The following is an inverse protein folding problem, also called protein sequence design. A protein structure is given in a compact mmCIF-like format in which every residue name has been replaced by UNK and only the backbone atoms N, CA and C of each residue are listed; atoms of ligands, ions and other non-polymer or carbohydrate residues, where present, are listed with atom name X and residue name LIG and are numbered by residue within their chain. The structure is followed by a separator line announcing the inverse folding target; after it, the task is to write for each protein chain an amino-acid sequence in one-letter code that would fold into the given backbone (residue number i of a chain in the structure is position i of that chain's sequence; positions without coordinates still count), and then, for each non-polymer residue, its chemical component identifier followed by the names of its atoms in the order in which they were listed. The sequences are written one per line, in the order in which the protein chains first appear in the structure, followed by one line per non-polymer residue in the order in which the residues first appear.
data_IF_338500127898
#
_entry.id   IF_338500127898
#
_cell.length_a   1.000
_cell.length_b   1.000
_cell.length_c   1.000
_cell.angle_alpha   90.00
_cell.angle_beta   90.00
_cell.angle_gamma   90.00
#
_symmetry.space_group_name_H-M   'P 1'
#
loop_
_entity.id
_entity.type
_entity.pdbx_description
1 polymer ?
#
# COMPACT_ATOMS: atom_id res chain seq x y z
N UNK A 1 -0.94 -0.76 15.54
CA UNK A 1 -0.74 -1.64 14.01
C UNK A 1 0.16 -1.71 14.36
N UNK A 2 0.53 -3.26 13.33
CA UNK A 2 1.93 -3.61 12.97
C UNK A 2 2.53 -3.24 11.80
N UNK A 3 3.86 -2.84 11.70
CA UNK A 3 4.51 -2.23 10.72
C UNK A 3 3.86 -3.30 9.55
N UNK A 4 3.30 -4.39 9.37
CA UNK A 4 3.03 -5.06 8.24
C UNK A 4 1.47 -5.22 7.95
N UNK A 5 1.04 -3.76 8.87
CA UNK A 5 -0.55 -3.92 8.46
C UNK A 5 -0.80 -2.67 7.04
N UNK A 6 -1.33 -3.95 5.88
CA UNK A 6 -1.51 -3.02 4.43
C UNK A 6 -2.67 -3.14 3.90
N UNK A 7 -2.66 -2.57 2.95
CA UNK A 7 -4.22 -2.04 2.31
C UNK A 7 -5.38 -3.77 2.00
N UNK A 8 -4.14 -4.81 2.06
CA UNK A 8 -5.16 -5.96 1.63
C UNK A 8 -4.99 -6.97 3.10
N UNK A 9 -3.85 -6.92 3.36
CA UNK A 9 -3.21 -8.46 4.40
C UNK A 9 -2.71 -7.73 5.74
N UNK A 10 -2.57 -8.75 6.46
CA UNK A 10 -2.50 -8.45 7.72
C UNK A 10 -0.91 -8.78 8.25
N UNK A 11 -0.69 -9.56 7.57
CA UNK A 11 0.75 -11.11 8.18
C UNK A 11 0.50 -11.17 9.24
N UNK A 12 -0.59 -11.61 10.50
CA UNK A 12 -1.14 -11.62 11.70
C UNK A 12 -1.08 -13.19 11.55
N UNK A 13 -0.80 -14.46 11.00
CA UNK A 13 -0.99 -15.58 11.32
C UNK A 13 -0.55 -16.22 12.09
N UNK A 14 -0.63 -17.26 12.85
CA UNK A 14 0.17 -17.67 14.26
C UNK A 14 1.51 -18.24 13.44
N UNK A 15 2.31 -17.99 13.72
CA UNK A 15 3.88 -17.99 13.21
C UNK A 15 4.45 -17.72 12.32
N UNK A 16 3.81 -16.64 11.77
CA UNK A 16 4.02 -15.75 10.51
C UNK A 16 5.38 -14.84 10.94
N UNK A 17 6.39 -15.01 10.39
CA UNK A 17 7.51 -14.20 10.13
C UNK A 17 7.23 -13.55 9.09
N UNK A 18 7.32 -12.46 8.84
CA UNK A 18 7.35 -11.70 7.94
C UNK A 18 8.66 -10.45 7.42
N UNK A 19 8.83 -10.36 6.37
CA UNK A 19 9.89 -8.99 5.95
C UNK A 19 9.19 -8.18 5.09
N UNK A 20 9.60 -6.73 5.11
CA UNK A 20 9.18 -5.63 4.16
C UNK A 20 10.13 -5.14 3.45
N UNK A 21 9.77 -4.67 2.54
CA UNK A 21 11.27 -3.91 1.46
C UNK A 21 9.69 -2.42 1.06
N UNK A 22 10.36 -1.27 1.32
CA UNK A 22 9.55 0.14 1.10
C UNK A 22 10.41 0.60 -0.33
N UNK A 23 9.73 1.54 -1.06
CA UNK A 23 10.61 2.55 -1.43
C UNK A 23 9.91 3.86 -2.03
N UNK A 24 9.94 4.36 -1.69
CA UNK A 24 9.58 5.87 -1.54
C UNK A 24 9.97 6.91 -2.76
N UNK A 25 9.23 7.73 -3.28
CA UNK A 25 10.13 8.32 -4.44
C UNK A 25 9.05 9.85 -4.30
N UNK A 26 10.11 11.25 -3.76
CA UNK A 26 9.16 12.83 -4.37
C UNK A 26 9.98 13.03 -5.77
N UNK A 27 9.16 13.38 -6.34
CA UNK A 27 9.15 13.76 -7.85
C UNK A 27 9.16 15.46 -7.70
N UNK A 28 9.23 16.11 -6.74
CA UNK A 28 9.51 17.58 -7.13
C UNK A 28 10.76 17.91 -7.48
N UNK A 29 11.80 17.18 -7.15
CA UNK A 29 13.34 17.77 -7.31
C UNK A 29 13.12 17.29 -9.38
N UNK A 30 11.97 16.56 -9.74
CA UNK A 30 11.82 16.17 -11.19
C UNK A 30 11.44 16.95 -12.15
N UNK A 31 10.82 18.58 -11.40
CA UNK A 31 9.74 19.30 -12.15
C UNK A 31 8.54 18.46 -11.45
N UNK A 32 8.11 17.69 -11.31
CA UNK A 32 6.53 16.96 -10.64
C UNK A 32 6.07 17.51 -9.03
N UNK A 33 6.53 18.53 -8.97
CA UNK A 33 6.16 19.04 -7.19
C UNK A 33 4.43 18.44 -7.03
N UNK A 34 4.34 17.77 -5.84
CA UNK A 34 2.76 17.35 -5.57
C UNK A 34 2.43 15.56 -6.08
N UNK A 35 4.06 15.39 -6.83
CA UNK A 35 3.35 13.79 -7.54
C UNK A 35 4.82 12.84 -6.17
N UNK A 36 4.11 11.85 -5.49
CA UNK A 36 4.26 11.08 -4.81
C UNK A 36 4.42 9.80 -5.18
N UNK A 37 5.00 8.39 -5.26
CA UNK A 37 5.33 6.88 -5.30
C UNK A 37 6.03 6.13 -4.23
N UNK A 38 5.00 5.53 -3.63
CA UNK A 38 5.53 4.80 -2.90
C UNK A 38 4.92 3.06 -2.98
N UNK A 39 6.16 2.49 -3.47
CA UNK A 39 5.61 0.77 -3.56
C UNK A 39 6.50 -0.14 -2.34
N UNK A 40 5.69 -0.87 -1.99
CA UNK A 40 5.70 -1.86 -0.87
C UNK A 40 5.72 -3.51 -1.32
N UNK A 41 6.50 -4.28 -0.57
CA UNK A 41 6.57 -5.51 -0.91
C UNK A 41 6.75 -5.88 0.41
N UNK A 42 5.88 -7.27 1.08
CA UNK A 42 5.75 -8.01 2.07
C UNK A 42 5.51 -9.58 1.62
N UNK A 43 6.71 -10.22 2.43
CA UNK A 43 6.44 -11.69 2.19
C UNK A 43 6.75 -12.26 3.70
N UNK A 44 5.55 -13.15 3.59
CA UNK A 44 5.10 -13.75 4.94
C UNK A 44 5.69 -15.51 4.97
N UNK A 45 6.29 -15.82 5.84
CA UNK A 45 6.43 -17.35 5.90
C UNK A 45 5.84 -18.00 7.10
N UNK A 46 6.65 -19.47 7.72
CA UNK A 46 6.53 -20.03 8.86
C UNK A 46 4.92 -20.09 9.42
N UNK A 47 4.24 -19.81 8.75
CA UNK A 47 2.39 -20.10 9.11
C UNK A 47 2.56 -21.15 9.44
N UNK A 48 2.10 -21.40 10.68
CA UNK A 48 1.48 -22.44 11.18
C UNK A 48 0.27 -22.78 10.95
N UNK A 49 -0.17 -24.20 10.02
CA UNK A 49 -1.28 -24.73 9.28
C UNK A 49 -1.03 -26.01 9.89
N UNK A 50 -2.75 -26.84 9.46
CA UNK A 50 -2.66 -27.87 9.37
C UNK A 50 -2.10 -28.21 7.47
N UNK A 51 -1.01 -29.31 7.45
CA UNK A 51 -0.90 -29.98 6.24
C UNK A 51 0.41 -28.84 5.54
N UNK A 52 1.04 -28.19 6.31
CA UNK A 52 2.44 -28.39 6.04
C UNK A 52 2.73 -26.41 6.24
N UNK A 53 3.88 -26.19 5.42
CA UNK A 53 3.99 -24.75 5.32
C UNK A 53 3.13 -23.72 4.97
N UNK A 54 2.54 -22.66 5.21
CA UNK A 54 1.96 -21.82 4.15
C UNK A 54 2.73 -20.39 4.25
N UNK A 55 2.28 -19.46 3.20
CA UNK A 55 2.95 -18.58 2.78
C UNK A 55 2.25 -17.54 2.06
N UNK A 56 2.46 -16.06 2.13
CA UNK A 56 1.78 -15.10 1.52
C UNK A 56 2.77 -13.79 1.32
N UNK A 57 2.20 -12.68 -0.07
CA UNK A 57 3.23 -11.88 -0.10
C UNK A 57 1.79 -10.84 -0.78
N UNK A 58 2.17 -9.94 -0.11
CA UNK A 58 1.22 -8.73 -1.00
C UNK A 58 2.55 -7.41 -1.57
N UNK A 59 1.86 -6.98 -2.55
CA UNK A 59 2.59 -5.91 -3.91
C UNK A 59 1.92 -4.93 -3.89
N UNK A 60 2.13 -3.59 -2.88
CA UNK A 60 1.12 -2.24 -3.00
C UNK A 60 2.16 -1.10 -3.88
N UNK A 61 1.33 -0.48 -4.88
CA UNK A 61 1.44 0.91 -5.27
C UNK A 61 0.69 1.46 -5.28
N UNK A 62 1.16 2.81 -4.86
CA UNK A 62 0.46 3.99 -4.48
C UNK A 62 1.11 5.46 -5.54
N UNK A 63 0.24 6.00 -6.29
CA UNK A 63 0.79 7.01 -7.31
C UNK A 63 -0.49 8.35 -6.08
N UNK A 64 0.39 8.97 -5.82
CA UNK A 64 -0.67 10.65 -5.09
C UNK A 64 -0.05 11.46 -6.10
N UNK A 65 -1.29 12.75 -6.54
CA UNK A 65 -0.60 13.61 -6.66
C UNK A 65 -1.74 14.80 -5.90
N UNK A 66 -0.97 15.78 -6.14
CA UNK A 66 -2.08 16.98 -5.30
C UNK A 66 -1.90 18.58 -5.87
N UNK A 67 -2.96 19.07 -6.49
CA UNK A 67 -2.54 20.33 -7.06
C UNK A 67 -1.79 21.75 -6.28
N UNK A 68 -0.72 21.49 -6.91
CA UNK A 68 -0.07 22.81 -6.01
C UNK A 68 -0.46 24.31 -5.98
N UNK A 69 -1.16 24.82 -7.36
CA UNK A 69 -1.18 26.06 -7.56
C UNK A 69 -2.81 26.15 -8.12
N UNK A 70 -3.27 27.32 -8.26
CA UNK A 70 -4.36 27.81 -9.34
C UNK A 70 -5.65 27.38 -7.80
N UNK A 71 -7.43 27.78 -8.69
CA UNK A 71 -7.96 27.80 -7.34
C UNK A 71 -8.51 26.38 -7.16
N UNK A 72 -7.90 25.36 -7.54
CA UNK A 72 -8.16 23.74 -6.74
C UNK A 72 -6.68 23.90 -5.78
N UNK A 73 -5.54 24.89 -5.73
CA UNK A 73 -4.85 23.83 -4.68
C UNK A 73 -4.86 23.28 -3.96
N UNK A 74 -4.51 22.05 -3.76
CA UNK A 74 -4.68 20.95 -2.51
C UNK A 74 -5.80 20.14 -2.68
N UNK A 75 -6.25 19.96 -3.82
CA UNK A 75 -6.89 19.00 -4.29
C UNK A 75 -6.00 17.57 -4.75
N UNK A 76 -6.04 16.95 -4.04
CA UNK A 76 -5.35 15.32 -4.09
C UNK A 76 -5.81 14.12 -4.50
N UNK A 77 -5.08 13.52 -5.05
CA UNK A 77 -5.75 12.30 -5.93
C UNK A 77 -4.78 11.00 -5.60
N UNK A 78 -5.80 10.11 -4.90
CA UNK A 78 -4.33 9.00 -4.74
C UNK A 78 -5.15 7.64 -5.58
N UNK A 79 -4.16 7.45 -5.88
CA UNK A 79 -4.29 6.16 -6.57
C UNK A 79 -3.57 4.63 -5.94
N UNK A 80 -4.12 3.63 -5.60
CA UNK A 80 -3.54 2.86 -5.09
C UNK A 80 -3.87 1.05 -5.59
N UNK A 81 -3.27 0.46 -5.69
CA UNK A 81 -3.16 -0.64 -6.50
C UNK A 81 -2.36 -2.25 -5.29
N UNK A 82 -3.16 -3.36 -5.16
CA UNK A 82 -2.69 -4.07 -4.12
C UNK A 82 -2.74 -5.18 -4.52
N UNK A 83 -1.97 -6.53 -4.79
CA UNK A 83 -2.11 -8.02 -5.26
C UNK A 83 -1.93 -8.20 -3.94
N UNK A 84 -2.40 -9.17 -3.69
CA UNK A 84 -2.59 -10.53 -2.23
C UNK A 84 -2.48 -11.55 -2.85
N UNK A 85 -1.25 -12.83 -2.77
CA UNK A 85 -1.20 -13.77 -3.27
C UNK A 85 -0.92 -14.62 -2.04
N UNK A 86 -1.04 -16.31 -1.98
CA UNK A 86 -0.69 -17.27 -0.89
C UNK A 86 -0.92 -18.06 -1.54
N UNK A 87 -0.97 -19.29 -0.45
CA UNK A 87 -1.45 -20.42 -0.67
C UNK A 87 -1.94 -20.80 1.19
N UNK A 88 -2.13 -19.37 1.52
CA UNK A 88 -2.77 -19.32 2.98
C UNK A 88 -4.53 -19.74 3.22
N UNK A 89 -5.02 -19.32 4.54
CA UNK A 89 -6.79 -19.80 4.11
C UNK A 89 -7.31 -18.11 3.45
N UNK A 90 -6.89 -17.70 3.32
CA UNK A 90 -6.99 -16.22 2.49
C UNK A 90 -6.91 -16.64 0.81
N UNK A 91 -8.31 -16.14 0.03
CA UNK A 91 -7.81 -15.89 -1.58
C UNK A 91 -7.23 -15.30 -2.22
N UNK A 92 -6.41 -15.35 -3.01
CA UNK A 92 -5.92 -14.38 -3.95
C UNK A 92 -6.53 -13.39 -4.35
N UNK A 93 -5.96 -12.32 -3.74
CA UNK A 93 -6.72 -10.81 -3.83
C UNK A 93 -6.56 -9.51 -5.36
N UNK A 94 -6.59 -8.90 -5.90
CA UNK A 94 -6.38 -7.87 -6.36
C UNK A 94 -7.16 -6.71 -6.23
N UNK A 95 -7.04 -5.48 -5.70
CA UNK A 95 -7.61 -4.31 -4.97
C UNK A 95 -7.33 -3.10 -5.46
N UNK A 96 -8.38 -2.13 -6.78
CA UNK A 96 -7.16 -0.69 -6.52
C UNK A 96 -8.87 0.48 -6.01
N UNK A 97 -8.33 1.26 -5.23
CA UNK A 97 -8.99 2.59 -4.66
C UNK A 97 -8.56 3.31 -5.24
N UNK A 98 -9.25 4.77 -5.57
CA UNK A 98 -9.13 5.52 -5.90
C UNK A 98 -9.80 6.71 -5.30
N UNK A 99 -9.05 8.05 -4.89
CA UNK A 99 -9.42 8.56 -3.45
C UNK A 99 -9.30 10.11 -4.09
N UNK A 100 -10.20 10.68 -4.28
CA UNK A 100 -10.09 12.08 -4.55
C UNK A 100 -10.50 13.03 -3.13
N UNK A 101 -9.65 13.96 -3.01
CA UNK A 101 -9.41 14.46 -1.28
C UNK A 101 -8.99 16.09 -1.68
N UNK A 102 -10.07 16.94 -0.90
CA UNK A 102 -9.96 18.17 -0.69
C UNK A 102 -9.96 18.46 0.83
N UNK A 103 -9.03 19.58 1.54
CA UNK A 103 -9.09 19.82 2.24
C UNK A 103 -9.02 21.27 2.70
N UNK A 104 -10.55 21.86 2.93
CA UNK A 104 -10.98 23.28 3.05
C UNK A 104 -10.96 23.66 4.59
N UNK A 105 -9.80 24.79 5.05
CA UNK A 105 -9.59 25.69 5.89
C UNK A 105 -10.60 26.69 5.99
N UNK A 106 -11.42 26.37 7.19
CA UNK A 106 -12.93 27.30 7.44
C UNK A 106 -12.53 28.73 8.25
N UNK A 107 -11.49 28.41 9.08
CA UNK A 107 -11.14 29.45 9.81
C UNK A 107 -9.46 28.58 10.81
#
# INVERSE_FOLDING_TARGET
YLITDRQIGKFLSAGERTWLAEYSYDFAKLGAPGLKAFITYLSGDDIDALGGDRQEWERDVRLDYSLQSGALKGLGFSWRNASLRGNTTANDQDENRFIVSYTLTLL
#
